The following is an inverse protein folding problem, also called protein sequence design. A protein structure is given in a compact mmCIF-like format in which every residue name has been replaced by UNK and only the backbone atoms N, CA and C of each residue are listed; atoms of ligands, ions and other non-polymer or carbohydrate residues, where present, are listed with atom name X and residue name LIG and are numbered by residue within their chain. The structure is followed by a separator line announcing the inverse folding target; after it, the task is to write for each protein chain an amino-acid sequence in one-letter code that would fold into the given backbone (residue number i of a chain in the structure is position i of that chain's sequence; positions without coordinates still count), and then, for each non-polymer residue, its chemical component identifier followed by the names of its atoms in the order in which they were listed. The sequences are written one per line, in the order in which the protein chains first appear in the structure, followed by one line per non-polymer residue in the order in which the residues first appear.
data_IF_884917940129
#
_entry.id   IF_884917940129
#
_cell.length_a   1.000
_cell.length_b   1.000
_cell.length_c   1.000
_cell.angle_alpha   90.00
_cell.angle_beta   90.00
_cell.angle_gamma   90.00
#
_symmetry.space_group_name_H-M   'P 1'
#
loop_
_entity.id
_entity.type
_entity.pdbx_description
1 polymer ?
#
# COMPACT_ATOMS: atom_id res chain seq x y z
N UNK A 1 3.76 39.83 -34.92
CA UNK A 1 3.76 38.04 -34.43
C UNK A 1 4.63 37.53 -33.60
N UNK A 2 4.48 37.12 -32.74
CA UNK A 2 5.32 36.13 -32.08
C UNK A 2 5.44 34.83 -32.07
N UNK A 3 6.94 34.09 -32.28
CA UNK A 3 7.32 33.22 -33.24
C UNK A 3 6.33 32.02 -32.59
N UNK A 4 5.57 31.60 -32.89
CA UNK A 4 4.99 29.84 -32.08
C UNK A 4 6.12 29.05 -32.02
N UNK A 5 6.86 29.06 -32.83
CA UNK A 5 8.32 27.91 -32.55
C UNK A 5 8.75 28.21 -31.53
N UNK A 6 9.36 29.21 -30.84
CA UNK A 6 9.91 30.13 -29.57
C UNK A 6 8.76 28.80 -28.38
N UNK A 7 7.81 29.33 -28.44
CA UNK A 7 6.69 29.27 -27.09
C UNK A 7 7.03 27.55 -26.92
N UNK A 8 7.07 26.49 -28.35
CA UNK A 8 7.47 25.09 -28.32
C UNK A 8 8.84 24.91 -27.73
N UNK A 9 9.56 25.59 -27.97
CA UNK A 9 11.27 24.99 -27.77
C UNK A 9 11.74 25.13 -26.30
N UNK A 10 11.36 25.75 -25.09
CA UNK A 10 11.50 25.84 -24.16
C UNK A 10 11.41 24.70 -23.20
N UNK A 11 10.22 23.94 -23.68
CA UNK A 11 10.13 22.00 -22.62
C UNK A 11 11.30 21.25 -23.61
N UNK A 12 11.56 21.84 -24.49
CA UNK A 12 12.91 20.60 -25.28
C UNK A 12 14.25 21.04 -24.84
N UNK A 13 14.42 22.16 -24.24
CA UNK A 13 16.14 22.44 -23.84
C UNK A 13 16.35 21.47 -22.73
N UNK A 14 18.13 20.88 -22.96
CA UNK A 14 18.63 20.05 -22.31
C UNK A 14 18.65 20.18 -21.03
N UNK A 15 17.81 21.54 -20.28
CA UNK A 15 18.08 21.83 -19.23
C UNK A 15 16.87 20.75 -18.19
N UNK A 16 15.68 20.91 -19.01
CA UNK A 16 14.88 19.66 -18.62
C UNK A 16 14.71 18.41 -18.92
N UNK A 17 15.64 18.03 -19.59
CA UNK A 17 16.00 16.64 -19.84
C UNK A 17 15.48 15.69 -18.99
N UNK A 18 16.56 15.87 -17.44
CA UNK A 18 15.87 15.24 -16.23
C UNK A 18 14.24 15.07 -16.44
N UNK A 19 14.07 15.78 -15.97
CA UNK A 19 12.26 15.73 -16.09
C UNK A 19 11.72 14.91 -16.73
N UNK A 20 11.63 15.21 -18.20
CA UNK A 20 11.12 14.31 -19.12
C UNK A 20 11.62 12.54 -19.02
N UNK A 21 12.67 12.48 -18.73
CA UNK A 21 13.26 11.21 -18.50
C UNK A 21 12.63 10.59 -16.90
N UNK A 22 12.08 11.46 -15.52
CA UNK A 22 11.26 11.24 -14.77
C UNK A 22 10.09 10.91 -15.14
N UNK A 23 9.62 11.73 -16.29
CA UNK A 23 8.17 11.97 -16.57
C UNK A 23 7.87 10.72 -17.64
N UNK A 24 9.04 10.13 -18.42
CA UNK A 24 8.44 9.17 -18.99
C UNK A 24 8.71 7.80 -18.37
N UNK A 25 9.97 7.43 -17.02
CA UNK A 25 9.49 6.72 -16.22
C UNK A 25 8.32 6.40 -15.64
N UNK A 26 7.46 7.59 -15.52
CA UNK A 26 6.82 7.44 -14.49
C UNK A 26 4.91 7.20 -15.93
N UNK A 27 5.55 8.00 -16.70
CA UNK A 27 4.32 7.29 -17.87
C UNK A 27 4.51 5.71 -17.73
N UNK A 28 5.49 5.56 -18.06
CA UNK A 28 5.58 3.81 -18.54
C UNK A 28 5.14 2.32 -17.34
N UNK A 29 5.67 3.15 -16.13
CA UNK A 29 4.73 2.85 -14.84
C UNK A 29 3.35 2.53 -14.51
N UNK A 30 2.76 3.93 -15.08
CA UNK A 30 1.19 4.35 -15.11
C UNK A 30 0.73 3.20 -16.49
N UNK A 31 1.37 3.15 -17.48
CA UNK A 31 0.83 2.17 -18.76
C UNK A 31 0.61 0.55 -18.54
N UNK A 32 2.14 0.65 -17.79
CA UNK A 32 1.89 -1.37 -16.79
C UNK A 32 0.95 -1.29 -16.00
N UNK A 33 0.83 0.01 -14.45
CA UNK A 33 -0.12 -0.69 -13.78
C UNK A 33 -1.64 -0.07 -14.42
N UNK A 34 -2.02 0.42 -15.15
CA UNK A 34 -3.50 0.53 -16.18
C UNK A 34 -3.44 -0.91 -16.97
N UNK A 35 -2.65 -1.62 -17.35
CA UNK A 35 -2.94 -2.85 -17.98
C UNK A 35 -2.76 -3.98 -16.95
N UNK A 36 -2.32 -4.18 -15.88
CA UNK A 36 -1.92 -5.03 -14.67
C UNK A 36 -3.54 -4.63 -13.81
N UNK A 37 -4.18 -3.60 -13.60
CA UNK A 37 -5.06 -3.24 -13.13
C UNK A 37 -6.46 -3.65 -14.18
N UNK A 38 -6.93 -3.65 -15.80
CA UNK A 38 -7.39 -3.87 -16.40
C UNK A 38 -7.33 -5.19 -16.58
N UNK A 39 -6.37 -6.57 -16.27
CA UNK A 39 -6.90 -7.89 -16.06
C UNK A 39 -6.88 -7.85 -15.07
N UNK A 40 -6.26 -7.69 -14.18
CA UNK A 40 -7.22 -7.49 -12.77
C UNK A 40 -8.52 -8.01 -12.53
N UNK A 41 -9.25 -6.80 -13.07
CA UNK A 41 -10.48 -6.42 -13.06
C UNK A 41 -11.27 -7.37 -14.08
N UNK A 42 -10.67 -7.84 -15.30
CA UNK A 42 -11.18 -8.68 -15.87
C UNK A 42 -11.09 -10.41 -15.35
N UNK A 43 -10.28 -10.48 -14.34
CA UNK A 43 -10.46 -11.89 -14.10
C UNK A 43 -11.09 -11.54 -12.48
N UNK A 44 -11.58 -10.54 -12.02
CA UNK A 44 -12.34 -10.67 -10.41
C UNK A 44 -13.78 -10.78 -11.44
N UNK A 45 -14.15 -9.59 -12.65
CA UNK A 45 -15.57 -9.64 -12.81
C UNK A 45 -15.51 -10.21 -14.27
N UNK A 46 -15.07 -11.37 -14.68
CA UNK A 46 -15.56 -11.70 -15.89
C UNK A 46 -16.89 -11.78 -16.42
N UNK A 47 -16.19 -12.68 -17.98
CA UNK A 47 -17.56 -11.98 -18.86
C UNK A 47 -19.07 -12.41 -18.24
N UNK A 48 -19.49 -12.90 -17.20
CA UNK A 48 -20.68 -14.00 -16.94
C UNK A 48 -21.38 -13.26 -15.59
N UNK A 49 -21.21 -12.00 -15.74
CA UNK A 49 -21.77 -11.27 -14.46
C UNK A 49 -23.58 -10.92 -14.70
N UNK A 50 -23.65 -10.49 -16.42
CA UNK A 50 -25.08 -9.60 -16.57
C UNK A 50 -26.17 -10.57 -16.47
N UNK A 51 -26.29 -11.92 -16.21
CA UNK A 51 -27.34 -12.47 -16.10
C UNK A 51 -27.61 -12.86 -14.75
N UNK A 52 -27.16 -12.60 -13.54
CA UNK A 52 -27.92 -13.37 -12.53
C UNK A 52 -27.85 -11.73 -11.52
N UNK A 53 -28.58 -10.83 -12.27
CA UNK A 53 -29.11 -9.42 -11.30
C UNK A 53 -30.34 -9.24 -11.37
N UNK A 54 -30.91 -9.61 -12.32
CA UNK A 54 -32.26 -9.46 -12.85
C UNK A 54 -33.48 -10.08 -11.68
N UNK A 55 -32.58 -11.46 -11.16
CA UNK A 55 -33.40 -12.41 -10.29
C UNK A 55 -33.71 -12.01 -8.98
N UNK A 56 -32.58 -11.24 -8.45
CA UNK A 56 -33.08 -10.83 -6.81
C UNK A 56 -34.48 -9.54 -6.81
N UNK A 57 -34.71 -8.83 -8.30
CA UNK A 57 -35.35 -7.89 -8.20
C UNK A 57 -37.24 -8.40 -8.13
N UNK A 58 -37.62 -9.45 -8.14
CA UNK A 58 -38.68 -10.26 -8.44
C UNK A 58 -39.42 -10.50 -7.18
N UNK A 59 -38.54 -10.76 -5.80
CA UNK A 59 -39.26 -10.98 -4.82
C UNK A 59 -38.94 -9.95 -3.69
N UNK A 60 -40.12 -8.68 -3.59
CA UNK A 60 -40.36 -7.93 -2.76
C UNK A 60 -42.08 -8.10 -2.73
N UNK A 61 -41.84 -8.48 -1.73
CA UNK A 61 -43.75 -8.04 -0.92
C UNK A 61 -44.20 -9.39 -0.26
N UNK A 62 -43.96 -9.16 1.20
CA UNK A 62 -44.77 -9.15 2.71
C UNK A 62 -44.21 -8.80 3.62
N UNK A 63 -44.59 -7.52 3.97
CA UNK A 63 -44.70 -7.77 5.43
C UNK A 63 -43.59 -7.77 6.92
N UNK A 64 -43.64 -6.32 7.19
CA UNK A 64 -43.31 -5.74 8.82
C UNK A 64 -43.66 -6.53 10.07
N UNK A 65 -43.00 -6.53 11.13
CA UNK A 65 -43.19 -6.31 12.17
C UNK A 65 -41.78 -6.97 12.94
N UNK A 66 -41.35 -5.87 13.72
CA UNK A 66 -41.31 -5.60 14.90
C UNK A 66 -40.92 -6.34 16.33
N UNK A 67 -40.16 -6.09 16.93
CA UNK A 67 -39.29 -6.13 18.45
C UNK A 67 -38.54 -6.92 18.99
N UNK A 68 -37.68 -6.29 19.50
CA UNK A 68 -36.94 -6.71 20.44
C UNK A 68 -36.97 -7.80 21.35
N UNK A 69 -35.98 -9.16 21.98
CA UNK A 69 -36.14 -9.17 23.12
C UNK A 69 -34.75 -9.74 23.30
N UNK A 70 -33.86 -9.39 24.72
CA UNK A 70 -32.88 -9.45 25.40
C UNK A 70 -32.58 -10.82 26.01
N UNK A 71 -31.89 -11.92 25.60
CA UNK A 71 -31.65 -12.92 27.08
C UNK A 71 -30.19 -13.73 26.63
N UNK A 72 -29.12 -13.01 27.37
CA UNK A 72 -28.16 -14.12 27.31
C UNK A 72 -28.80 -15.20 28.21
N UNK A 73 -28.03 -16.27 27.69
CA UNK A 73 -28.02 -17.79 28.49
C UNK A 73 -27.04 -18.04 28.18
N UNK A 74 -25.42 -17.77 29.37
CA UNK A 74 -24.23 -18.63 29.50
C UNK A 74 -25.05 -19.87 29.67
N UNK A 75 -24.94 -20.99 29.29
CA UNK A 75 -24.77 -22.85 29.52
C UNK A 75 -23.62 -23.16 29.73
N UNK A 76 -22.60 -23.05 30.07
CA UNK A 76 -21.36 -23.49 30.38
C UNK A 76 -21.78 -25.25 30.89
N UNK A 77 -22.14 -25.90 30.10
CA UNK A 77 -22.26 -27.48 30.77
C UNK A 77 -21.26 -27.80 30.78
N UNK A 78 -20.27 -28.00 32.45
CA UNK A 78 -19.24 -29.08 32.14
C UNK A 78 -19.57 -29.97 32.19
N UNK A 79 -20.40 -30.26 31.36
CA UNK A 79 -20.54 -32.36 31.26
C UNK A 79 -18.90 -32.84 31.16
N UNK A 80 -18.23 -33.69 32.41
CA UNK A 80 -17.11 -34.43 31.68
C UNK A 80 -17.81 -35.81 31.73
N UNK A 81 -17.81 -36.12 30.07
CA UNK A 81 -18.50 -37.11 29.48
C UNK A 81 -17.13 -38.36 29.17
N UNK A 82 -17.29 -39.14 29.97
CA UNK A 82 -16.14 -40.22 30.01
C UNK A 82 -16.63 -41.01 29.17
N UNK A 83 -16.18 -40.61 27.82
CA UNK A 83 -15.99 -40.54 26.64
C UNK A 83 -15.26 -42.38 26.11
N UNK A 84 -15.85 -43.55 26.35
CA UNK A 84 -14.92 -44.72 26.39
C UNK A 84 -14.66 -44.60 24.71
N UNK A 85 -13.05 -44.24 24.88
CA UNK A 85 -12.70 -44.79 23.58
C UNK A 85 -12.68 -46.14 22.92
N UNK A 86 -13.06 -47.27 23.84
CA UNK A 86 -12.43 -48.39 23.66
C UNK A 86 -13.47 -49.35 22.61
N UNK A 87 -14.51 -48.73 22.28
CA UNK A 87 -15.07 -48.79 21.78
C UNK A 87 -15.81 -48.48 20.51
N UNK A 88 -14.98 -47.63 19.96
CA UNK A 88 -15.60 -46.71 19.03
C UNK A 88 -14.54 -47.04 18.17
N UNK A 89 -15.56 -48.00 16.82
CA UNK A 89 -14.45 -48.23 15.64
C UNK A 89 -15.12 -47.02 14.60
N UNK A 90 -13.27 -46.48 14.57
CA UNK A 90 -13.40 -45.57 13.32
C UNK A 90 -14.12 -45.69 11.86
N UNK A 91 -14.92 -45.67 11.42
CA UNK A 91 -15.36 -46.29 10.24
C UNK A 91 -14.48 -45.79 9.13
N UNK A 92 -14.24 -46.78 7.69
CA UNK A 92 -13.40 -46.35 7.03
C UNK A 92 -13.20 -45.61 6.26
N UNK A 93 -14.77 -44.44 5.89
CA UNK A 93 -14.96 -43.60 5.29
C UNK A 93 -14.35 -42.39 6.14
N UNK A 94 -14.38 -42.36 7.51
CA UNK A 94 -14.16 -41.12 8.47
C UNK A 94 -12.83 -41.06 8.24
N UNK A 95 -11.75 -42.64 9.09
CA UNK A 95 -10.30 -42.67 8.03
C UNK A 95 -9.80 -41.95 7.04
N UNK A 96 -10.68 -42.00 6.32
CA UNK A 96 -9.91 -41.67 4.64
C UNK A 96 -10.64 -40.11 4.67
N UNK A 97 -11.83 -39.48 5.61
CA UNK A 97 -11.94 -38.09 5.71
C UNK A 97 -10.66 -37.39 6.41
N UNK A 98 -10.35 -38.14 7.58
CA UNK A 98 -9.25 -37.32 8.45
C UNK A 98 -7.76 -37.36 7.14
N UNK A 99 -7.40 -38.39 6.66
CA UNK A 99 -6.59 -38.69 5.64
C UNK A 99 -6.68 -37.25 4.67
N UNK A 100 -7.93 -37.25 4.06
CA UNK A 100 -7.62 -35.87 3.37
C UNK A 100 -7.61 -34.49 3.84
N UNK A 101 -7.75 -34.18 5.00
CA UNK A 101 -7.85 -33.06 6.04
C UNK A 101 -6.66 -32.90 6.40
N UNK A 102 -5.97 -33.91 6.65
CA UNK A 102 -4.73 -33.86 7.01
C UNK A 102 -3.98 -33.40 6.26
N UNK A 103 -3.91 -33.67 4.55
CA UNK A 103 -2.89 -33.70 3.50
C UNK A 103 -3.53 -32.04 3.17
N UNK A 104 -4.79 -31.70 3.35
CA UNK A 104 -4.66 -30.12 2.70
C UNK A 104 -4.44 -29.31 3.92
N UNK A 105 -4.01 -30.00 5.51
CA UNK A 105 -3.31 -28.94 6.20
C UNK A 105 -1.71 -28.70 6.14
N UNK A 106 -1.33 -29.86 5.69
CA UNK A 106 -0.12 -29.90 4.84
C UNK A 106 -0.09 -29.12 4.27
N UNK A 107 -0.29 -29.16 2.55
CA UNK A 107 -0.41 -28.80 1.80
C UNK A 107 -0.78 -26.86 1.77
N UNK A 108 -1.57 -26.66 2.79
CA UNK A 108 -1.28 -24.93 3.31
C UNK A 108 -0.42 -24.41 4.39
N UNK A 109 0.49 -25.62 5.03
CA UNK A 109 1.92 -25.53 6.00
C UNK A 109 3.19 -25.10 4.77
N UNK A 110 2.78 -26.29 3.44
CA UNK A 110 4.15 -26.26 2.88
C UNK A 110 4.00 -25.44 1.49
N UNK A 111 2.82 -24.23 1.74
CA UNK A 111 2.42 -23.23 0.78
C UNK A 111 3.10 -21.73 1.70
N UNK A 112 2.69 -21.87 3.00
CA UNK A 112 3.00 -21.10 3.60
C UNK A 112 4.58 -20.77 3.97
N UNK A 113 5.59 -21.83 4.03
CA UNK A 113 6.79 -21.81 4.19
C UNK A 113 7.56 -21.50 2.62
N UNK A 114 7.07 -21.91 1.39
CA UNK A 114 7.54 -21.61 0.33
C UNK A 114 6.70 -19.88 -0.09
N UNK A 115 5.70 -19.86 0.64
CA UNK A 115 5.41 -17.98 0.31
C UNK A 115 6.22 -17.25 1.73
N UNK A 116 6.34 -17.97 2.68
CA UNK A 116 7.81 -17.24 3.68
C UNK A 116 9.32 -17.18 3.25
N UNK A 117 9.75 -18.40 2.74
CA UNK A 117 11.13 -18.18 2.01
C UNK A 117 11.21 -17.12 0.78
N UNK A 118 9.62 -16.81 0.40
CA UNK A 118 10.07 -16.38 -1.22
C UNK A 118 9.80 -14.16 -0.77
N UNK A 119 8.98 -14.57 0.75
CA UNK A 119 9.20 -13.11 1.39
C UNK A 119 10.89 -12.64 2.36
N UNK A 120 11.55 -13.65 2.12
CA UNK A 120 12.93 -13.30 2.38
C UNK A 120 13.52 -12.06 1.36
N UNK A 121 13.29 -11.89 0.26
CA UNK A 121 13.43 -10.95 -0.67
C UNK A 121 12.68 -9.67 -0.53
N UNK A 122 11.81 -9.86 -0.10
CA UNK A 122 11.01 -8.52 0.39
C UNK A 122 11.64 -7.32 1.00
N UNK A 123 12.24 -6.19 0.23
CA UNK A 123 11.93 -5.33 0.94
C UNK A 123 11.06 -3.92 1.40
N UNK A 124 10.62 -3.88 2.05
CA UNK A 124 9.66 -2.97 2.55
C UNK A 124 9.80 -1.29 1.86
N UNK A 125 8.70 -1.32 1.08
CA UNK A 125 9.50 0.31 0.44
C UNK A 125 9.81 1.23 1.24
N UNK A 126 8.65 1.11 2.52
CA UNK A 126 9.05 1.85 3.81
C UNK A 126 10.65 2.47 4.25
N UNK A 127 11.59 1.52 3.89
CA UNK A 127 13.16 1.42 4.15
C UNK A 127 13.64 3.04 3.14
N UNK A 128 13.40 3.86 4.09
CA UNK A 128 13.74 5.29 4.05
C UNK A 128 15.06 5.47 2.35
N UNK A 129 14.42 6.21 1.50
CA UNK A 129 15.62 6.13 0.68
C UNK A 129 16.50 8.03 1.20
N UNK A 130 15.66 8.01 2.64
CA UNK A 130 16.13 9.67 2.97
C UNK A 130 17.44 8.95 3.86
N UNK A 131 17.70 7.65 4.70
CA UNK A 131 18.46 7.01 5.02
C UNK A 131 19.99 7.15 4.27
N UNK A 132 19.77 6.87 3.18
CA UNK A 132 21.08 6.82 2.07
C UNK A 132 20.94 7.88 1.60
N UNK A 133 21.13 8.95 1.61
CA UNK A 133 21.24 10.67 1.18
C UNK A 133 21.89 11.60 2.68
N UNK A 134 21.84 10.56 3.50
CA UNK A 134 22.86 11.40 4.45
C UNK A 134 24.21 10.45 4.30
N UNK A 135 24.68 11.09 3.23
CA UNK A 135 26.31 10.53 3.12
C UNK A 135 26.46 10.89 4.33
N UNK A 136 27.01 10.35 4.95
CA UNK A 136 28.21 10.76 6.65
C UNK A 136 29.40 10.86 5.89
N UNK A 137 29.79 12.16 5.23
CA UNK A 137 31.11 12.48 5.00
C UNK A 137 31.74 12.43 6.49
N UNK A 138 32.64 11.84 6.12
CA UNK A 138 33.49 11.82 8.08
C UNK A 138 34.46 13.55 7.82
N UNK A 139 34.40 13.99 7.00
CA UNK A 139 35.09 15.20 6.86
C UNK A 139 34.44 16.42 7.09
N UNK A 140 35.08 17.31 7.79
CA UNK A 140 34.17 18.65 8.41
C UNK A 140 33.77 19.37 6.74
N UNK A 141 32.73 19.78 6.75
CA UNK A 141 32.12 20.86 5.76
C UNK A 141 33.16 22.19 6.03
N UNK A 142 34.02 21.91 4.49
CA UNK A 142 34.43 22.85 3.66
C UNK A 142 34.17 24.60 4.11
N UNK A 143 32.43 24.64 4.11
CA UNK A 143 31.89 25.58 3.50
C UNK A 143 31.32 25.62 5.42
N UNK A 144 30.65 26.86 5.56
CA UNK A 144 29.60 26.65 6.55
C UNK A 144 28.20 26.65 6.18
N UNK A 145 27.65 25.72 6.70
CA UNK A 145 26.77 24.95 6.15
C UNK A 145 25.68 26.41 6.16
N UNK A 146 25.08 26.84 5.26
CA UNK A 146 23.94 27.78 4.77
C UNK A 146 24.53 29.16 4.41
N UNK A 147 25.73 29.61 4.27
CA UNK A 147 26.38 30.55 3.85
C UNK A 147 25.80 31.28 2.65
N UNK A 148 26.49 30.35 1.70
CA UNK A 148 25.98 29.78 0.23
C UNK A 148 24.27 30.55 -0.01
N UNK A 149 23.26 29.73 0.88
CA UNK A 149 21.88 29.97 0.91
C UNK A 149 21.68 31.38 1.29
N UNK A 150 22.22 31.90 2.80
CA UNK A 150 22.12 32.95 2.83
C UNK A 150 22.43 34.30 2.12
N UNK A 151 23.62 33.98 1.28
CA UNK A 151 23.93 35.01 0.18
C UNK A 151 23.03 35.52 -0.78
N UNK A 152 22.28 34.10 -1.36
CA UNK A 152 21.57 33.89 -2.12
C UNK A 152 20.43 34.45 -2.07
N UNK A 153 19.63 34.28 -0.92
CA UNK A 153 18.60 34.85 -0.41
C UNK A 153 18.64 36.48 0.07
N UNK A 154 19.49 36.77 0.04
CA UNK A 154 20.27 38.60 0.05
C UNK A 154 20.16 39.12 -1.14
N UNK A 155 20.53 38.20 -2.08
CA UNK A 155 20.20 38.63 -3.18
C UNK A 155 19.66 38.48 -4.02
N UNK A 156 18.60 37.95 -3.82
CA UNK A 156 17.16 37.45 -4.52
C UNK A 156 15.56 38.78 -3.62
N UNK A 157 15.90 38.11 -2.83
CA UNK A 157 14.98 39.01 -1.66
C UNK A 157 15.26 40.25 -0.56
N UNK A 158 16.81 40.66 -0.95
CA UNK A 158 17.10 41.76 -0.46
C UNK A 158 16.95 42.08 1.13
N UNK A 159 15.77 43.19 1.43
CA UNK A 159 15.79 43.07 2.65
C UNK A 159 14.37 42.06 3.46
N UNK A 160 13.89 41.92 2.90
CA UNK A 160 12.93 40.67 3.14
C UNK A 160 13.61 39.26 2.86
N UNK A 161 15.05 38.93 2.50
CA UNK A 161 15.52 37.71 2.93
C UNK A 161 15.02 36.71 4.29
N UNK A 162 15.27 37.90 5.38
CA UNK A 162 14.72 37.25 6.68
C UNK A 162 13.60 36.94 7.04
N UNK A 163 12.61 37.53 6.46
CA UNK A 163 11.32 37.15 6.59
C UNK A 163 10.91 36.31 5.41
N UNK A 164 11.06 36.05 4.78
CA UNK A 164 10.77 34.55 3.54
C UNK A 164 12.03 33.52 4.13
N UNK A 165 13.29 33.40 4.68
CA UNK A 165 13.43 32.46 5.19
C UNK A 165 12.79 32.39 6.69
N UNK A 166 12.58 33.09 7.47
CA UNK A 166 11.52 32.66 8.97
C UNK A 166 10.24 32.17 8.29
N UNK A 167 9.18 32.17 7.19
CA UNK A 167 8.45 31.84 6.80
C UNK A 167 8.60 29.88 5.87
N UNK A 168 9.63 29.96 5.16
CA UNK A 168 10.41 28.68 4.88
C UNK A 168 10.68 28.02 5.97
N UNK A 169 11.42 28.27 7.01
CA UNK A 169 11.66 27.38 8.18
C UNK A 169 10.32 27.39 9.02
N UNK A 170 9.21 28.00 9.11
CA UNK A 170 8.23 27.65 9.50
C UNK A 170 6.93 26.76 8.92
N UNK A 171 6.88 26.76 7.41
CA UNK A 171 6.74 25.65 6.77
C UNK A 171 7.16 24.45 7.01
N UNK A 172 8.77 24.35 6.95
CA UNK A 172 9.01 23.56 7.21
C UNK A 172 9.12 22.69 8.81
N UNK A 173 9.04 23.25 10.02
CA UNK A 173 9.08 22.59 10.96
C UNK A 173 7.47 22.25 11.14
N UNK A 174 6.08 22.73 9.99
CA UNK A 174 4.77 22.45 10.40
C UNK A 174 5.04 21.10 9.62
N UNK A 175 5.78 21.11 9.07
CA UNK A 175 5.68 19.76 7.94
C UNK A 175 6.30 18.63 8.80
N UNK A 176 7.67 18.90 9.58
CA UNK A 176 8.17 17.60 9.92
C UNK A 176 7.24 17.66 11.15
N UNK A 177 7.07 18.48 12.11
CA UNK A 177 5.99 18.01 12.69
C UNK A 177 4.35 17.09 12.34
N UNK A 178 4.20 17.67 11.25
CA UNK A 178 3.05 16.27 10.96
C UNK A 178 3.64 15.24 10.68
N UNK A 179 4.48 15.11 9.73
CA UNK A 179 5.53 13.74 10.25
C UNK A 179 5.77 12.71 10.89
N UNK A 180 6.21 14.01 12.41
CA UNK A 180 6.61 12.92 13.40
C UNK A 180 5.50 12.69 14.04
N UNK A 181 4.69 13.59 14.17
CA UNK A 181 3.10 12.53 14.63
C UNK A 181 2.27 11.50 13.73
N UNK A 182 2.78 11.81 12.33
CA UNK A 182 1.18 10.94 11.79
C UNK A 182 2.43 10.04 11.07
N UNK A 183 3.70 9.54 11.32
CA UNK A 183 4.62 8.65 10.44
C UNK A 183 3.69 8.05 9.49
N UNK A 184 4.02 9.15 8.12
CA UNK A 184 2.97 8.52 6.97
C UNK A 184 3.74 7.70 6.25
N UNK A 185 3.25 6.53 6.02
CA UNK A 185 3.52 5.24 5.04
C UNK A 185 3.41 6.08 3.49
N UNK A 186 4.21 6.05 2.63
CA UNK A 186 4.12 6.33 1.32
C UNK A 186 3.44 5.51 0.68
N UNK A 187 2.47 5.59 -0.19
CA UNK A 187 1.25 4.92 -1.31
C UNK A 187 2.11 4.81 -2.51
N UNK A 188 2.54 3.94 -3.22
CA UNK A 188 1.96 2.38 -2.46
C UNK A 188 2.63 1.39 -2.12
N UNK A 189 1.95 0.95 -0.65
CA UNK A 189 2.85 -0.20 -0.31
C UNK A 189 2.07 -1.67 -1.14
N UNK A 190 2.20 -1.28 -2.18
CA UNK A 190 1.82 -2.60 -3.27
C UNK A 190 2.94 -3.69 -3.03
N UNK A 191 2.82 -4.80 -2.28
CA UNK A 191 3.91 -6.18 -2.87
C UNK A 191 4.18 -6.50 -4.43
N UNK A 192 5.36 -5.81 -4.71
CA UNK A 192 5.26 -5.98 -6.05
C UNK A 192 6.41 -7.59 -6.15
N UNK A 193 5.54 -8.99 -6.17
CA UNK A 193 6.41 -9.57 -6.62
C UNK A 193 7.55 -9.35 -8.08
N UNK A 194 8.76 -9.31 -7.79
CA UNK A 194 9.65 -9.07 -8.92
C UNK A 194 10.48 -10.23 -9.34
#
# INVERSE_FOLDING_TARGET
MEDVSAVMSWFSSPAYSRYWQHYQQAMAWRRRHRGAYRKAWKAAYGPTRQRRYDDWQASGSDRSSSNDDDAEDESSSDSDIECDVSNMEISEELRQYFAHTERHREELRRQQELEAEQQDGYVPADQDLRAACRRSSAAPPAERPGERRAAEMKKLYGQDAAKILAMEAAMQLAFDRNCDLKQPKYWPVIPLKL
#
